data_IF_201639029142
#
_entry.id   IF_201639029142
#
_cell.length_a   1.000
_cell.length_b   1.000
_cell.length_c   1.000
_cell.angle_alpha   90.00
_cell.angle_beta   90.00
_cell.angle_gamma   90.00
#
_symmetry.space_group_name_H-M   'P 1'
#
loop_
_entity.id
_entity.type
_entity.pdbx_description
1 polymer ?
#
# COMPACT_ATOMS: atom_id res chain seq x y z
N UNK A 1 21.70 -32.32 42.63
CA UNK A 1 22.16 -32.96 41.05
C UNK A 1 22.19 -31.64 40.28
N UNK A 2 23.59 -31.74 40.58
CA UNK A 2 24.52 -31.28 38.81
C UNK A 2 24.04 -31.17 37.68
N UNK A 3 24.04 -30.28 36.48
CA UNK A 3 24.01 -29.95 35.59
C UNK A 3 24.66 -31.53 34.47
N UNK A 4 25.83 -31.45 35.69
CA UNK A 4 26.75 -32.06 34.33
C UNK A 4 26.47 -33.40 34.85
N UNK A 5 25.72 -33.81 36.10
CA UNK A 5 25.21 -35.50 36.03
C UNK A 5 23.98 -35.66 35.74
N UNK A 6 23.36 -35.20 35.02
CA UNK A 6 22.14 -34.79 33.99
C UNK A 6 22.54 -35.22 32.61
N UNK A 7 23.73 -34.39 32.03
CA UNK A 7 24.12 -34.63 30.77
C UNK A 7 25.13 -35.93 30.75
N UNK A 8 25.71 -36.29 32.01
CA UNK A 8 26.57 -37.57 32.29
C UNK A 8 25.46 -38.97 31.58
N UNK A 9 24.32 -38.75 32.38
CA UNK A 9 23.03 -39.73 32.44
C UNK A 9 22.44 -39.69 31.13
N UNK A 10 22.43 -38.69 30.17
CA UNK A 10 21.75 -38.96 29.00
C UNK A 10 22.60 -39.40 27.86
N UNK A 11 24.25 -38.95 28.38
CA UNK A 11 25.11 -39.64 27.63
C UNK A 11 24.95 -41.14 27.55
N UNK A 12 25.11 -41.41 28.88
CA UNK A 12 24.90 -42.82 29.35
C UNK A 12 23.92 -43.61 28.74
N UNK A 13 22.87 -43.04 28.15
CA UNK A 13 21.36 -43.76 27.65
C UNK A 13 21.72 -44.02 26.07
N UNK A 14 22.02 -42.77 25.65
CA UNK A 14 22.19 -42.37 24.05
C UNK A 14 23.10 -43.62 24.08
N UNK A 15 24.50 -43.82 24.57
CA UNK A 15 25.43 -44.79 24.31
C UNK A 15 25.10 -46.41 24.37
N UNK A 16 23.88 -46.65 25.12
CA UNK A 16 23.22 -47.82 25.63
C UNK A 16 22.42 -48.26 24.50
N UNK A 17 21.86 -47.43 23.89
CA UNK A 17 20.37 -46.94 22.98
C UNK A 17 21.40 -47.44 21.24
N UNK A 18 22.72 -47.39 21.55
CA UNK A 18 23.37 -47.35 20.23
C UNK A 18 23.85 -48.88 20.20
N UNK A 19 24.17 -49.68 21.42
CA UNK A 19 24.69 -51.09 21.47
C UNK A 19 23.58 -51.96 21.71
N UNK A 20 22.18 -51.62 21.16
CA UNK A 20 21.43 -52.62 21.16
C UNK A 20 20.35 -53.10 20.51
N UNK A 21 20.85 -54.33 19.62
CA UNK A 21 20.10 -54.86 18.37
C UNK A 21 20.62 -55.09 17.28
N UNK A 22 21.50 -55.37 16.58
CA UNK A 22 22.26 -55.99 15.19
C UNK A 22 21.35 -57.18 14.60
N UNK A 23 19.78 -56.81 14.31
CA UNK A 23 19.39 -58.05 13.92
C UNK A 23 19.84 -58.13 12.52
N UNK A 24 19.89 -59.72 12.13
CA UNK A 24 20.77 -60.02 10.65
C UNK A 24 19.95 -59.68 9.54
N UNK A 25 20.61 -58.81 8.99
CA UNK A 25 20.11 -58.22 7.29
C UNK A 25 21.20 -57.62 6.89
N UNK A 26 22.15 -57.95 6.58
CA UNK A 26 23.28 -57.36 6.19
C UNK A 26 24.05 -57.17 4.71
N UNK A 27 23.21 -56.56 4.37
CA UNK A 27 23.22 -56.27 2.57
C UNK A 27 22.72 -55.08 1.70
N UNK A 28 21.89 -54.30 2.96
CA UNK A 28 21.27 -52.70 2.48
C UNK A 28 21.47 -51.53 3.15
N UNK A 29 22.09 -52.11 4.36
CA UNK A 29 21.73 -51.00 5.77
C UNK A 29 23.09 -49.98 5.71
N UNK A 30 24.07 -50.05 5.23
CA UNK A 30 24.98 -49.00 5.01
C UNK A 30 25.27 -48.43 4.01
N UNK A 31 24.22 -48.21 2.79
CA UNK A 31 23.89 -47.10 1.65
C UNK A 31 23.14 -46.06 2.41
N UNK A 32 21.93 -46.82 3.15
CA UNK A 32 21.10 -45.55 4.14
C UNK A 32 21.58 -45.04 4.66
N UNK A 33 22.68 -45.49 5.40
CA UNK A 33 23.17 -44.40 6.49
C UNK A 33 23.83 -43.56 6.08
N UNK A 34 24.61 -43.44 4.70
CA UNK A 34 25.47 -42.79 4.24
C UNK A 34 24.65 -41.51 3.32
N UNK A 35 23.33 -42.28 2.96
CA UNK A 35 22.28 -41.45 2.01
C UNK A 35 21.87 -40.57 3.48
N UNK A 36 21.18 -41.06 4.74
CA UNK A 36 20.64 -39.82 5.52
C UNK A 36 21.61 -38.91 6.20
N UNK A 37 23.37 -39.45 6.26
CA UNK A 37 24.42 -38.41 6.67
C UNK A 37 25.18 -37.62 5.61
N UNK A 38 24.80 -37.82 4.39
CA UNK A 38 24.95 -37.27 3.34
C UNK A 38 24.23 -36.18 3.27
N UNK A 39 22.15 -36.43 3.71
CA UNK A 39 21.47 -35.56 3.54
C UNK A 39 21.33 -34.15 4.75
N UNK A 40 21.82 -34.70 5.74
CA UNK A 40 22.06 -33.92 6.73
C UNK A 40 23.09 -32.98 6.61
N UNK A 41 23.91 -33.46 5.90
CA UNK A 41 25.35 -32.46 5.76
C UNK A 41 25.16 -31.14 4.80
N UNK A 42 24.18 -32.04 3.42
CA UNK A 42 23.67 -31.07 2.24
C UNK A 42 22.89 -29.98 2.98
N UNK A 43 21.69 -30.51 3.68
CA UNK A 43 20.80 -29.39 4.44
C UNK A 43 21.16 -28.79 5.42
N UNK A 44 22.85 -28.99 6.19
CA UNK A 44 23.45 -27.93 6.95
C UNK A 44 24.21 -27.02 6.12
N UNK A 45 24.93 -27.72 5.13
CA UNK A 45 25.07 -26.41 4.30
C UNK A 45 24.40 -25.46 3.53
N UNK A 46 22.84 -25.99 2.74
CA UNK A 46 22.46 -25.05 2.46
C UNK A 46 22.06 -24.14 3.39
N UNK A 47 21.36 -24.50 4.87
CA UNK A 47 20.88 -23.70 6.08
C UNK A 47 21.71 -22.41 6.59
N UNK A 48 23.29 -23.03 6.53
CA UNK A 48 24.73 -21.94 6.78
C UNK A 48 24.56 -21.21 5.52
N UNK A 49 23.82 -21.56 4.29
CA UNK A 49 24.48 -20.42 3.42
C UNK A 49 22.89 -19.53 2.84
N UNK A 50 22.03 -19.72 3.45
CA UNK A 50 20.86 -18.86 3.48
C UNK A 50 20.56 -18.03 4.35
N UNK A 51 20.40 -16.93 3.58
CA UNK A 51 19.96 -15.76 4.66
C UNK A 51 18.16 -15.27 4.32
N UNK A 52 17.97 -15.78 5.62
CA UNK A 52 16.36 -15.76 5.60
C UNK A 52 16.02 -14.46 5.99
N UNK A 53 15.52 -13.63 5.32
CA UNK A 53 15.61 -12.37 4.88
C UNK A 53 14.03 -11.91 6.01
N UNK A 54 12.66 -12.63 6.06
CA UNK A 54 11.33 -12.96 7.09
C UNK A 54 11.11 -13.76 8.20
N UNK A 55 10.40 -13.84 9.18
CA UNK A 55 10.54 -15.01 9.61
C UNK A 55 8.96 -14.77 10.19
N UNK A 56 8.26 -15.56 10.53
CA UNK A 56 7.16 -15.43 11.20
C UNK A 56 6.81 -14.44 11.85
N UNK A 57 7.53 -14.40 12.86
CA UNK A 57 7.79 -13.62 13.86
C UNK A 57 8.08 -11.95 13.62
N UNK A 58 8.83 -11.85 12.51
CA UNK A 58 9.30 -10.19 11.99
C UNK A 58 8.14 -9.62 10.88
N UNK A 59 7.47 -10.66 10.95
CA UNK A 59 6.24 -10.09 9.52
C UNK A 59 4.90 -9.48 10.21
N UNK A 60 5.03 -10.29 11.52
CA UNK A 60 3.45 -9.69 12.94
C UNK A 60 4.16 -8.04 13.79
N UNK A 61 5.60 -7.81 13.36
CA UNK A 61 5.73 -6.47 13.71
C UNK A 61 6.39 -5.87 12.40
N UNK A 62 5.97 -4.56 12.86
CA UNK A 62 6.40 -2.82 11.99
C UNK A 62 7.27 -3.16 12.56
N UNK A 63 8.26 -2.63 10.45
CA UNK A 63 9.68 -2.18 10.54
C UNK A 63 9.89 -1.07 10.65
N UNK A 64 10.23 -0.35 11.79
CA UNK A 64 10.80 1.28 11.90
C UNK A 64 9.87 1.99 12.46
N UNK A 65 8.14 1.22 12.80
CA UNK A 65 7.03 2.30 13.80
C UNK A 65 6.51 1.06 14.85
N UNK A 66 6.71 2.19 16.28
CA UNK A 66 6.31 1.47 16.78
C UNK A 66 4.75 1.88 17.54
N UNK A 67 3.69 1.23 17.42
CA UNK A 67 2.23 1.80 17.49
C UNK A 67 1.91 1.58 18.92
N UNK A 68 2.44 0.54 19.55
CA UNK A 68 2.24 0.56 21.23
C UNK A 68 2.07 2.26 22.15
N UNK A 69 2.68 3.15 21.52
CA UNK A 69 2.39 4.58 22.59
C UNK A 69 1.15 4.59 22.26
N UNK A 70 0.80 4.82 20.52
CA UNK A 70 -0.87 5.39 20.04
C UNK A 70 -2.31 4.86 20.56
N UNK A 71 -1.57 2.99 20.21
CA UNK A 71 -2.77 2.36 20.42
C UNK A 71 -3.36 2.05 21.48
N UNK A 72 -2.24 1.96 22.50
CA UNK A 72 -2.28 1.49 24.40
C UNK A 72 -3.61 2.63 24.66
N UNK A 73 -3.24 3.97 24.78
CA UNK A 73 -3.81 5.36 25.66
C UNK A 73 -5.07 4.88 25.08
N UNK A 74 -5.85 4.36 23.84
CA UNK A 74 -6.94 4.06 23.11
C UNK A 74 -7.68 2.77 23.40
N UNK A 75 -6.95 1.98 23.73
CA UNK A 75 -7.38 1.07 24.45
C UNK A 75 -7.78 0.44 25.71
N UNK A 76 -6.77 1.60 26.83
CA UNK A 76 -7.34 1.86 28.36
C UNK A 76 -8.27 2.85 28.57
N UNK A 77 -8.47 3.54 27.60
CA UNK A 77 -9.90 4.66 27.69
C UNK A 77 -11.13 3.76 27.24
N UNK A 78 -11.17 2.90 26.17
CA UNK A 78 -12.18 1.78 26.19
C UNK A 78 -12.55 1.07 27.20
N UNK A 79 -11.33 0.44 27.78
CA UNK A 79 -11.68 -0.15 29.08
C UNK A 79 -12.02 0.04 30.41
N UNK A 80 -11.41 1.65 30.29
CA UNK A 80 -12.29 2.59 31.57
C UNK A 80 -13.25 2.89 31.08
N UNK A 81 -13.68 3.04 30.53
CA UNK A 81 -15.67 3.30 29.44
C UNK A 81 -16.48 2.38 29.83
N UNK A 82 -15.76 1.04 29.40
CA UNK A 82 -16.74 -0.22 29.93
C UNK A 82 -16.72 -0.49 31.49
N UNK A 83 -15.55 -0.37 32.50
CA UNK A 83 -15.42 -0.85 33.60
C UNK A 83 -16.30 0.35 33.98
N UNK A 84 -16.10 1.31 34.38
CA UNK A 84 -17.39 2.70 34.53
C UNK A 84 -18.84 2.48 34.24
N UNK A 85 -18.79 2.15 33.58
CA UNK A 85 -20.14 1.55 32.95
C UNK A 85 -21.39 0.81 33.50
N UNK A 86 -21.32 0.51 34.99
CA UNK A 86 -21.55 -0.69 35.62
C UNK A 86 -22.16 -0.20 36.89
N UNK A 87 -23.26 0.66 37.50
CA UNK A 87 -24.10 0.42 38.07
C UNK A 87 -24.64 2.14 39.17
N UNK A 88 -25.48 2.33 38.61
CA UNK A 88 -26.75 3.38 39.37
C UNK A 88 -28.03 2.10 40.12
N UNK A 89 -27.05 2.20 41.30
CA UNK A 89 -28.36 1.58 41.91
C UNK A 89 -29.73 2.46 42.42
N UNK A 90 -31.04 2.87 41.85
CA UNK A 90 -31.89 2.95 42.44
C UNK A 90 -32.52 2.61 43.78
N UNK A 91 -32.53 3.87 44.80
CA UNK A 91 -33.49 3.61 45.97
C UNK A 91 -34.61 4.58 45.73
N UNK A 92 -35.90 4.11 46.15
CA UNK A 92 -37.52 4.34 46.11
C UNK A 92 -37.67 5.09 47.76
N UNK A 93 -38.37 5.72 47.90
CA UNK A 93 -38.90 6.84 48.72
C UNK A 93 -39.04 6.34 50.21
N UNK A 94 -39.39 7.82 51.11
CA UNK A 94 -39.38 7.31 52.18
C UNK A 94 -39.77 8.98 53.04
N UNK A 95 -40.84 9.24 54.02
CA UNK A 95 -41.40 10.13 54.41
C UNK A 95 -40.64 10.95 55.30
N UNK A 96 -40.98 12.58 55.38
CA UNK A 96 -40.42 13.27 56.43
C UNK A 96 -40.61 13.09 57.68
N UNK A 97 -39.88 14.01 58.65
CA UNK A 97 -40.66 15.46 59.75
C UNK A 97 -39.87 16.49 59.92
N UNK A 98 -40.49 17.76 60.39
CA UNK A 98 -40.28 18.79 60.14
C UNK A 98 -40.20 19.13 61.36
N UNK A 99 -39.24 20.46 61.96
CA UNK A 99 -39.36 21.60 62.56
C UNK A 99 -38.60 22.87 62.80
N UNK A 100 -38.81 24.29 61.65
CA UNK A 100 -39.12 25.05 62.27
C UNK A 100 -37.76 26.38 62.04
N UNK A 101 -38.04 27.74 62.18
CA UNK A 101 -37.36 28.32 61.04
C UNK A 101 -36.92 29.79 61.39
N UNK A 102 -36.57 30.38 60.13
CA UNK A 102 -36.55 32.04 59.84
C UNK A 102 -35.17 32.67 59.50
N UNK A 103 -35.18 32.93 57.93
CA UNK A 103 -34.60 34.43 57.90
C UNK A 103 -34.58 34.16 56.12
N UNK A 104 -35.27 34.80 55.37
CA UNK A 104 -35.09 35.70 54.07
C UNK A 104 -33.96 34.80 53.10
N UNK A 105 -35.11 35.11 52.04
CA UNK A 105 -34.56 34.93 50.43
C UNK A 105 -33.94 35.57 49.75
N UNK A 106 -32.70 34.89 48.55
CA UNK A 106 -33.07 35.19 46.65
C UNK A 106 -33.00 34.06 46.73
N UNK A 107 -34.40 34.13 45.67
CA UNK A 107 -35.18 33.17 44.51
C UNK A 107 -34.07 32.45 43.89
N UNK A 108 -33.96 31.18 43.50
CA UNK A 108 -33.07 30.95 42.20
C UNK A 108 -33.73 31.49 40.88
N UNK A 109 -33.03 31.90 39.89
CA UNK A 109 -33.28 32.65 38.80
C UNK A 109 -34.11 31.05 38.15
N UNK A 110 -35.81 31.30 37.69
CA UNK A 110 -36.16 30.62 36.77
C UNK A 110 -36.12 30.72 35.55
N UNK A 111 -35.59 29.80 34.35
CA UNK A 111 -34.90 29.57 33.16
C UNK A 111 -36.34 30.33 32.43
N UNK A 112 -36.42 31.18 31.78
CA UNK A 112 -37.25 31.60 30.84
C UNK A 112 -36.98 31.61 29.14
N UNK A 113 -37.70 30.73 28.95
CA UNK A 113 -37.08 30.03 27.51
C UNK A 113 -36.94 31.74 26.11
N UNK A 114 -37.50 32.93 26.72
CA UNK A 114 -37.69 33.84 25.50
C UNK A 114 -36.21 34.37 26.32
N UNK A 115 -35.48 34.28 26.85
CA UNK A 115 -34.48 34.97 27.40
C UNK A 115 -32.99 34.79 26.62
N UNK A 116 -33.10 33.73 25.64
CA UNK A 116 -32.08 33.50 24.75
C UNK A 116 -31.45 34.52 24.03
N UNK A 117 -32.06 35.93 24.13
CA UNK A 117 -31.35 36.84 23.01
C UNK A 117 -30.37 37.69 24.13
N UNK A 118 -30.33 37.15 24.87
CA UNK A 118 -29.38 38.46 26.18
C UNK A 118 -27.90 38.10 25.94
N UNK A 119 -27.61 36.66 25.59
CA UNK A 119 -25.87 36.09 25.41
C UNK A 119 -26.23 35.89 24.24
N UNK A 120 -26.39 36.73 23.00
CA UNK A 120 -25.59 36.74 21.79
C UNK A 120 -24.43 38.12 21.55
N UNK A 121 -24.39 38.84 22.68
CA UNK A 121 -23.29 40.09 22.80
C UNK A 121 -22.31 39.96 23.78
N UNK A 122 -21.12 40.27 24.26
CA UNK A 122 -20.24 39.75 24.86
C UNK A 122 -19.98 38.74 25.58
N UNK A 123 -19.48 37.29 25.32
CA UNK A 123 -18.13 37.25 25.93
C UNK A 123 -17.58 35.90 24.97
N UNK A 124 -16.64 36.69 23.98
CA UNK A 124 -16.46 35.81 22.79
C UNK A 124 -14.72 36.16 23.34
N UNK A 125 -14.28 35.00 23.36
CA UNK A 125 -12.60 35.13 23.91
C UNK A 125 -11.66 35.65 25.20
N UNK A 126 -12.23 34.96 26.14
CA UNK A 126 -11.05 35.14 26.89
C UNK A 126 -9.88 34.03 27.23
N UNK A 127 -9.58 34.11 26.27
CA UNK A 127 -7.89 33.25 26.14
C UNK A 127 -7.66 32.66 24.68
N UNK A 128 -8.56 32.87 23.82
CA UNK A 128 -8.03 31.74 22.66
C UNK A 128 -8.23 32.61 21.54
N UNK A 129 -7.42 33.68 20.62
CA UNK A 129 -7.44 34.04 19.44
C UNK A 129 -8.29 33.18 18.12
N UNK A 130 -9.32 33.02 18.64
CA UNK A 130 -9.87 31.69 17.62
C UNK A 130 -10.44 33.29 16.58
N UNK A 131 -10.10 32.75 15.26
CA UNK A 131 -10.65 33.80 14.22
C UNK A 131 -11.71 33.28 13.30
N UNK A 132 -12.93 33.36 13.92
CA UNK A 132 -14.12 32.32 13.13
C UNK A 132 -14.83 32.47 11.28
N UNK A 133 -13.94 33.60 11.12
CA UNK A 133 -14.22 33.97 9.97
C UNK A 133 -13.11 33.64 8.88
N UNK A 134 -11.96 33.24 9.13
CA UNK A 134 -10.59 32.63 8.31
C UNK A 134 -10.69 31.54 7.64
N UNK A 135 -10.31 31.82 6.56
CA UNK A 135 -10.11 30.29 5.77
C UNK A 135 -8.44 29.88 6.00
N UNK A 136 -8.72 28.80 6.57
CA UNK A 136 -7.13 28.66 6.40
C UNK A 136 -6.82 27.12 5.53
N UNK A 137 -5.86 27.81 4.23
CA UNK A 137 -6.00 27.00 3.28
C UNK A 137 -4.08 27.40 2.96
N UNK A 138 -3.35 26.35 3.55
CA UNK A 138 -2.15 26.82 3.25
C UNK A 138 -0.94 26.64 4.63
N UNK A 139 -1.36 26.33 5.82
CA UNK A 139 -0.69 26.22 6.93
C UNK A 139 -0.16 25.31 7.09
N UNK A 140 0.93 25.07 7.66
CA UNK A 140 2.04 23.95 7.65
C UNK A 140 2.06 23.92 9.63
N UNK A 141 1.79 22.76 10.41
CA UNK A 141 1.44 22.54 11.46
C UNK A 141 2.93 22.91 12.58
N UNK A 142 4.25 23.74 11.85
CA UNK A 142 5.08 24.44 12.74
C UNK A 142 4.37 25.77 13.20
N UNK A 143 3.61 26.42 12.35
CA UNK A 143 3.16 28.12 12.49
C UNK A 143 2.31 28.04 13.49
N UNK A 144 1.63 26.82 13.93
CA UNK A 144 0.70 27.39 14.99
C UNK A 144 1.37 26.64 16.40
N UNK A 145 2.60 26.34 16.74
CA UNK A 145 3.07 26.15 17.98
C UNK A 145 3.77 26.97 18.46
N UNK A 146 4.34 28.21 17.70
CA UNK A 146 5.22 29.20 18.07
C UNK A 146 4.43 30.33 18.76
N UNK A 147 4.25 31.02 19.65
CA UNK A 147 3.45 32.23 20.16
C UNK A 147 4.27 33.49 19.39
N UNK A 148 2.70 34.21 19.41
CA UNK A 148 3.48 35.99 18.64
C UNK A 148 4.08 36.77 19.75
N UNK A 149 5.16 36.97 19.51
CA UNK A 149 6.38 37.76 19.91
C UNK A 149 6.29 39.34 18.85
N UNK A 150 6.02 40.66 19.21
CA UNK A 150 6.05 41.75 18.30
C UNK A 150 7.25 42.42 18.09
N UNK A 151 7.36 42.65 17.12
CA UNK A 151 8.47 43.62 16.57
C UNK A 151 8.76 45.38 16.70
N UNK A 152 9.73 45.54 17.25
CA UNK A 152 10.25 47.28 16.40
C UNK A 152 11.19 47.59 15.67
N UNK A 153 11.24 48.38 14.80
CA UNK A 153 11.70 48.81 13.58
C UNK A 153 13.13 49.53 13.34
N UNK A 154 13.36 50.12 11.93
CA UNK A 154 14.58 49.83 11.56
C UNK A 154 15.36 51.15 11.38
N UNK A 155 16.74 50.98 11.35
CA UNK A 155 17.81 51.74 10.59
C UNK A 155 18.85 51.30 10.09
N UNK A 156 19.15 51.85 9.11
CA UNK A 156 20.28 51.31 8.24
C UNK A 156 21.67 53.00 8.66
N UNK A 157 22.75 52.75 7.65
CA UNK A 157 24.13 51.95 7.54
C UNK A 157 25.32 52.96 7.81
N UNK A 158 26.54 52.21 8.41
CA UNK A 158 28.07 52.69 8.10
C UNK A 158 28.77 51.75 8.59
N UNK A 159 30.05 51.67 7.52
CA UNK A 159 31.34 50.91 8.03
C UNK A 159 32.27 52.06 7.98
N UNK A 160 33.90 51.92 8.60
CA UNK A 160 34.53 50.43 8.32
C UNK A 160 35.49 50.43 9.34
N UNK A 161 36.61 49.03 9.18
CA UNK A 161 37.63 48.73 9.49
C UNK A 161 38.06 48.21 10.56
N UNK A 162 39.14 47.65 11.21
CA UNK A 162 40.22 46.56 10.62
C UNK A 162 40.32 45.57 11.35
N UNK A 163 40.95 43.78 10.66
CA UNK A 163 41.52 43.00 10.98
C UNK A 163 41.57 42.57 12.76
N UNK A 164 41.71 41.23 13.01
CA UNK A 164 42.68 39.89 12.70
C UNK A 164 42.57 38.39 12.40
N UNK A 165 42.93 37.97 11.66
CA UNK A 165 43.41 36.56 11.63
C UNK A 165 42.64 35.13 12.32
N UNK A 166 41.56 34.25 11.63
CA UNK A 166 41.82 32.76 11.43
C UNK A 166 41.14 32.12 10.43
N UNK A 167 41.82 31.61 9.52
CA UNK A 167 40.84 30.35 9.10
C UNK A 167 41.43 29.13 10.01
N UNK A 168 41.03 27.84 9.82
CA UNK A 168 40.49 27.23 8.14
C UNK A 168 39.40 26.68 8.37
N UNK A 169 38.74 26.93 6.99
CA UNK A 169 37.66 25.29 6.79
C UNK A 169 35.95 24.94 7.55
N UNK A 170 35.53 25.70 7.02
CA UNK A 170 33.65 25.26 7.04
C UNK A 170 33.81 24.52 5.72
N UNK A 171 33.04 23.06 5.64
CA UNK A 171 32.36 22.59 4.44
C UNK A 171 31.49 23.73 3.78
N UNK A 172 31.31 24.10 3.02
CA UNK A 172 30.26 24.81 2.23
C UNK A 172 28.96 23.90 2.56
N UNK A 173 27.57 24.38 3.44
CA UNK A 173 26.47 23.73 3.28
C UNK A 173 26.17 24.32 2.03
N UNK A 174 25.80 23.18 0.95
CA UNK A 174 25.66 22.90 -0.06
C UNK A 174 23.78 23.58 0.33
N UNK A 175 22.92 24.36 -0.05
CA UNK A 175 21.13 24.42 0.36
C UNK A 175 21.33 23.23 -1.01
N UNK A 176 20.03 22.18 -0.35
CA UNK A 176 20.00 21.32 -0.76
C UNK A 176 18.87 21.27 -1.93
N UNK A 177 19.17 21.54 -3.43
CA UNK A 177 18.45 21.00 -4.29
C UNK A 177 17.34 20.60 -4.47
N UNK A 178 16.15 20.88 -4.38
CA UNK A 178 15.47 19.12 -4.49
C UNK A 178 15.28 18.41 -6.02
N UNK A 179 16.06 17.18 -4.96
CA UNK A 179 16.05 16.44 -5.68
C UNK A 179 14.57 16.26 -6.21
N UNK A 180 14.42 16.28 -7.92
CA UNK A 180 13.08 15.96 -8.69
C UNK A 180 13.00 14.36 -8.08
N UNK A 181 11.42 13.94 -7.33
CA UNK A 181 10.90 13.11 -6.84
C UNK A 181 11.05 12.07 -8.10
N UNK A 182 11.80 10.96 -7.76
CA UNK A 182 11.94 9.64 -8.85
C UNK A 182 10.88 9.56 -9.23
N UNK A 183 10.31 9.75 -10.13
CA UNK A 183 8.92 9.55 -11.18
C UNK A 183 8.93 8.01 -11.19
N UNK A 184 8.22 7.10 -10.22
CA UNK A 184 7.92 5.89 -11.03
C UNK A 184 7.61 5.58 -11.90
N UNK A 185 8.85 4.98 -12.82
CA UNK A 185 8.89 4.47 -14.00
C UNK A 185 8.28 3.42 -14.44
N UNK A 186 7.40 2.77 -13.34
CA UNK A 186 6.11 1.17 -13.49
C UNK A 186 5.24 1.83 -14.59
N UNK A 187 5.15 0.76 -15.90
CA UNK A 187 4.32 1.22 -16.82
C UNK A 187 2.77 0.45 -16.43
N UNK A 188 1.81 1.31 -16.98
CA UNK A 188 0.80 0.91 -16.82
C UNK A 188 -0.44 0.29 -17.35
N UNK A 189 -0.86 -1.00 -17.48
CA UNK A 189 -1.76 -1.31 -17.82
C UNK A 189 -3.30 -0.97 -17.63
N UNK A 190 -4.19 -0.60 -18.83
CA UNK A 190 -5.38 -0.70 -17.84
C UNK A 190 -6.53 -1.28 -18.82
N UNK A 191 -7.07 -2.21 -17.94
CA UNK A 191 -8.40 -3.36 -18.02
C UNK A 191 -9.77 -2.49 -18.00
N UNK A 192 -10.51 -3.11 -18.91
CA UNK A 192 -12.02 -2.78 -18.60
C UNK A 192 -12.73 -2.63 -17.32
N UNK A 193 -13.08 -2.17 -16.63
CA UNK A 193 -14.03 -2.64 -15.40
C UNK A 193 -15.37 -3.60 -15.28
N UNK A 194 -15.19 -4.14 -16.15
CA UNK A 194 -17.14 -4.34 -16.74
C UNK A 194 -16.86 -6.28 -16.20
N UNK A 195 -17.51 -6.44 -15.31
CA UNK A 195 -17.77 -7.95 -15.16
C UNK A 195 -17.40 -9.03 -15.99
N UNK A 196 -18.28 -8.44 -17.12
CA UNK A 196 -18.34 -9.36 -18.67
C UNK A 196 -17.01 -9.72 -19.75
N UNK A 197 -15.79 -8.87 -19.14
CA UNK A 197 -15.06 -9.34 -20.03
C UNK A 197 -13.80 -10.39 -19.45
N UNK A 198 -13.35 -11.08 -20.47
CA UNK A 198 -12.46 -11.86 -20.59
C UNK A 198 -11.31 -11.51 -19.04
N UNK A 199 -10.76 -10.41 -19.28
CA UNK A 199 -9.42 -10.23 -18.48
C UNK A 199 -10.60 -9.11 -17.15
N UNK A 200 -10.39 -9.47 -15.95
CA UNK A 200 -10.39 -8.77 -14.95
C UNK A 200 -9.23 -8.84 -14.21
N UNK A 201 -9.59 -7.85 -12.68
CA UNK A 201 -8.81 -7.69 -11.78
C UNK A 201 -8.44 -8.94 -11.03
N UNK A 202 -9.17 -10.45 -11.34
CA UNK A 202 -9.24 -11.47 -10.21
C UNK A 202 -7.91 -12.23 -11.18
N UNK A 203 -8.46 -12.36 -12.61
CA UNK A 203 -7.07 -13.01 -13.45
C UNK A 203 -6.30 -11.97 -14.22
N UNK A 204 -6.12 -10.93 -13.97
CA UNK A 204 -5.18 -9.98 -14.70
C UNK A 204 -3.43 -11.08 -14.86
N UNK A 205 -3.32 -11.20 -13.55
CA UNK A 205 -1.98 -11.96 -13.44
C UNK A 205 -1.88 -13.29 -14.24
N UNK A 206 -2.26 -14.59 -13.87
CA UNK A 206 -2.49 -15.00 -14.70
C UNK A 206 -2.55 -14.92 -16.14
N UNK A 207 -3.85 -14.19 -16.76
CA UNK A 207 -3.38 -14.08 -18.44
C UNK A 207 -2.13 -12.99 -18.72
N UNK A 208 -1.95 -11.95 -18.03
CA UNK A 208 -0.34 -11.25 -18.19
C UNK A 208 0.94 -11.90 -18.11
N UNK A 209 0.96 -12.40 -17.17
CA UNK A 209 2.44 -12.73 -16.22
C UNK A 209 1.93 -14.32 -16.38
N UNK A 210 1.58 -15.04 -16.41
CA UNK A 210 1.57 -16.75 -16.38
C UNK A 210 0.91 -17.40 -17.95
N UNK A 211 0.40 -16.07 -18.74
CA UNK A 211 0.03 -16.54 -20.03
C UNK A 211 -0.63 -17.54 -20.13
N UNK A 212 -1.78 -17.54 -19.49
CA UNK A 212 -3.17 -18.64 -19.30
C UNK A 212 -4.04 -17.96 -18.92
N UNK A 213 -5.27 -18.33 -19.54
CA UNK A 213 -6.79 -17.98 -19.29
C UNK A 213 -6.97 -18.59 -18.18
N UNK A 214 -7.30 -18.25 -17.23
CA UNK A 214 -8.76 -18.46 -15.75
C UNK A 214 -9.52 -17.78 -15.67
N UNK A 215 -10.93 -18.33 -15.87
CA UNK A 215 -12.54 -17.35 -15.74
C UNK A 215 -12.40 -16.88 -14.10
N UNK A 216 -12.69 -14.98 -14.30
CA UNK A 216 -13.01 -14.80 -13.06
C UNK A 216 -13.89 -15.46 -12.04
N UNK A 217 -15.07 -16.27 -12.60
CA UNK A 217 -15.73 -17.23 -11.61
C UNK A 217 -14.86 -18.91 -10.93
N UNK A 218 -14.22 -19.08 -11.43
CA UNK A 218 -13.00 -19.93 -11.04
C UNK A 218 -12.03 -19.35 -9.70
N UNK A 219 -11.51 -17.82 -10.19
CA UNK A 219 -10.79 -17.07 -9.40
C UNK A 219 -11.94 -16.78 -8.11
N UNK A 220 -13.02 -16.66 -8.18
CA UNK A 220 -14.17 -16.50 -7.00
C UNK A 220 -14.24 -17.26 -6.61
N UNK A 221 -14.35 -18.55 -6.76
CA UNK A 221 -14.49 -19.82 -5.99
C UNK A 221 -13.27 -20.25 -5.33
N UNK A 222 -12.45 -19.78 -5.29
CA UNK A 222 -10.67 -19.89 -4.93
C UNK A 222 -10.55 -19.00 -3.53
N UNK A 223 -11.92 -18.43 -3.83
CA UNK A 223 -11.68 -17.21 -2.55
C UNK A 223 -10.59 -15.93 -2.62
N UNK A 224 -9.97 -15.56 -3.93
CA UNK A 224 -9.21 -14.16 -4.30
C UNK A 224 -10.22 -13.23 -4.40
N UNK A 225 -9.80 -12.40 -3.51
CA UNK A 225 -10.21 -11.31 -3.15
C UNK A 225 -9.89 -10.53 -4.37
N UNK A 226 -10.76 -8.78 -4.62
CA UNK A 226 -10.50 -8.35 -5.88
C UNK A 226 -9.71 -7.08 -4.85
N UNK A 227 -8.74 -7.15 -5.81
CA UNK A 227 -7.21 -5.69 -5.60
C UNK A 227 -7.66 -4.36 -6.59
N UNK A 228 -7.31 -3.58 -6.09
CA UNK A 228 -7.74 -2.24 -6.70
C UNK A 228 -6.91 -1.90 -7.77
N UNK A 229 -5.33 -2.32 -7.59
CA UNK A 229 -4.01 -2.66 -8.53
C UNK A 229 -3.19 -3.47 -8.60
N UNK A 230 -2.60 -4.71 -9.71
CA UNK A 230 -2.29 -5.71 -9.72
C UNK A 230 -0.99 -5.06 -10.29
N UNK A 231 -0.13 -5.72 -9.56
CA UNK A 231 1.57 -5.64 -9.73
C UNK A 231 1.60 -6.94 -10.43
N UNK A 232 2.29 -6.87 -11.78
CA UNK A 232 2.89 -8.13 -12.68
C UNK A 232 3.90 -8.02 -13.03
N UNK A 233 4.81 -9.25 -12.72
CA UNK A 233 6.02 -9.00 -13.25
C UNK A 233 6.36 -10.02 -14.30
N UNK A 234 6.99 -9.02 -15.30
CA UNK A 234 7.67 -10.02 -16.87
C UNK A 234 8.89 -10.09 -17.07
N UNK A 235 9.18 -11.25 -16.86
CA UNK A 235 11.23 -12.15 -17.35
C UNK A 235 11.12 -11.25 -19.08
N UNK A 236 11.83 -9.98 -18.99
CA UNK A 236 11.82 -10.27 -20.79
C UNK A 236 13.18 -10.63 -21.21
N UNK A 237 12.86 -11.90 -22.40
CA UNK A 237 14.39 -12.29 -22.53
C UNK A 237 15.98 -11.33 -22.77
N UNK A 238 16.97 -12.04 -21.58
CA UNK A 238 18.16 -11.58 -21.52
C UNK A 238 17.93 -11.19 -19.68
N UNK A 239 17.10 -11.74 -19.23
CA UNK A 239 17.19 -11.82 -17.57
C UNK A 239 16.50 -10.55 -16.83
N UNK A 240 16.25 -9.34 -17.48
CA UNK A 240 15.87 -8.36 -16.99
C UNK A 240 14.29 -8.44 -16.86
N UNK A 241 13.63 -8.20 -15.54
CA UNK A 241 12.27 -8.19 -15.30
C UNK A 241 11.79 -7.07 -15.01
N UNK A 242 10.43 -6.61 -15.63
CA UNK A 242 10.10 -5.43 -15.62
C UNK A 242 8.66 -5.52 -15.10
N UNK A 243 8.76 -4.80 -13.91
CA UNK A 243 7.14 -4.45 -13.40
C UNK A 243 6.34 -3.76 -13.96
N UNK A 244 4.62 -4.10 -14.55
CA UNK A 244 4.03 -3.47 -14.60
C UNK A 244 2.82 -3.64 -13.37
N UNK A 245 2.07 -1.81 -13.52
CA UNK A 245 0.92 -2.16 -12.81
C UNK A 245 -0.84 -1.98 -13.26
N UNK A 246 -1.34 -3.41 -13.02
CA UNK A 246 -2.70 -3.19 -13.74
C UNK A 246 -3.76 -2.48 -13.05
N UNK A 247 -4.41 -2.14 -13.53
CA UNK A 247 -5.78 -1.05 -13.10
C UNK A 247 -6.70 -1.47 -14.20
N UNK A 248 -8.11 -0.92 -13.10
CA UNK A 248 -9.63 -1.03 -14.00
C UNK A 248 -10.34 0.12 -14.06
N UNK A 249 -9.90 0.95 -13.09
CA UNK A 249 -10.41 2.39 -12.65
C UNK A 249 -9.22 3.43 -13.18
N UNK A 250 -9.71 3.83 -14.45
CA UNK A 250 -8.46 5.07 -15.03
C UNK A 250 -8.84 6.67 -14.18
N UNK A 251 -10.22 6.42 -13.42
CA UNK A 251 -9.91 8.12 -12.32
C UNK A 251 -9.18 8.79 -11.01
N UNK A 252 -8.35 7.61 -10.76
CA UNK A 252 -7.47 7.54 -9.69
C UNK A 252 -5.87 7.79 -10.25
N UNK A 253 -6.00 8.00 -12.02
CA UNK A 253 -4.87 8.47 -12.99
C UNK A 253 -4.52 9.91 -13.03
N UNK A 254 -3.66 10.29 -11.76
CA UNK A 254 -2.71 11.50 -12.09
C UNK A 254 -2.55 11.90 -14.07
N UNK A 255 -2.38 13.26 -14.19
CA UNK A 255 -2.59 13.57 -15.89
C UNK A 255 -0.82 12.80 -15.97
N UNK A 256 -0.61 13.11 -15.01
CA UNK A 256 1.70 12.46 -15.28
C UNK A 256 1.52 10.80 -15.58
N UNK A 257 0.61 10.41 -15.36
CA UNK A 257 0.63 8.68 -14.79
C UNK A 257 -0.31 8.40 -16.07
N UNK A 258 -0.53 9.39 -17.09
CA UNK A 258 -1.16 9.15 -18.03
C UNK A 258 0.09 8.80 -19.68
N UNK A 259 0.93 9.28 -19.13
CA UNK A 259 2.34 9.06 -20.12
C UNK A 259 2.92 7.83 -20.16
N UNK A 260 2.68 7.18 -18.44
CA UNK A 260 2.86 5.66 -18.34
C UNK A 260 2.15 4.62 -18.67
N UNK A 261 0.72 5.36 -19.11
CA UNK A 261 -0.20 4.04 -19.55
C UNK A 261 0.47 3.46 -21.01
N UNK A 262 0.84 1.96 -21.51
CA UNK A 262 1.47 1.56 -22.29
C UNK A 262 0.43 0.89 -22.82
N UNK A 263 -0.61 0.31 -22.81
CA UNK A 263 -1.57 -0.77 -23.43
C UNK A 263 -3.23 -0.21 -22.26
N UNK A 264 -4.28 -0.98 -23.28
CA UNK A 264 -5.28 -0.22 -22.67
C UNK A 264 -6.36 -1.59 -23.65
N UNK A 265 -6.76 -2.43 -22.51
CA UNK A 265 -7.86 -3.62 -22.91
C UNK A 265 -9.32 -2.71 -23.36
N UNK A 266 -10.09 -3.11 -24.68
CA UNK A 266 -11.42 -2.11 -24.88
C UNK A 266 -12.28 -3.30 -24.97
N UNK A 267 -13.47 -3.01 -24.84
CA UNK A 267 -14.72 -3.85 -24.70
C UNK A 267 -15.08 -3.61 -25.76
N UNK A 268 -15.20 -2.17 -26.29
CA UNK A 268 -15.83 -2.01 -27.49
C UNK A 268 -17.17 -0.85 -27.56
N UNK A 269 -17.73 -0.49 -26.87
CA UNK A 269 -18.54 0.90 -26.65
C UNK A 269 -17.78 1.93 -26.10
N UNK A 270 -17.97 2.85 -26.58
CA UNK A 270 -17.18 4.28 -26.97
C UNK A 270 -17.08 4.94 -25.51
N UNK A 271 -18.26 4.80 -24.72
CA UNK A 271 -18.45 5.34 -23.42
C UNK A 271 -17.37 5.31 -22.47
N UNK A 272 -16.60 3.76 -22.44
CA UNK A 272 -15.70 2.97 -21.72
C UNK A 272 -14.24 4.65 -21.88
N UNK A 273 -14.02 5.09 -22.68
CA UNK A 273 -13.53 6.11 -22.56
C UNK A 273 -13.71 7.40 -22.25
N UNK A 274 -14.99 7.53 -21.70
CA UNK A 274 -15.49 9.36 -20.93
C UNK A 274 -14.62 9.42 -19.83
N UNK A 275 -14.20 10.50 -20.29
CA UNK A 275 -13.42 11.46 -19.46
C UNK A 275 -11.89 11.05 -19.38
N UNK A 276 -11.31 10.47 -19.99
CA UNK A 276 -10.06 10.21 -20.29
C UNK A 276 -9.40 11.58 -21.17
N UNK A 277 -8.31 11.34 -20.73
CA UNK A 277 -7.41 13.11 -21.63
C UNK A 277 -7.93 12.37 -22.98
N UNK A 278 -7.66 13.70 -23.94
CA UNK A 278 -7.55 13.97 -25.70
C UNK A 278 -9.12 14.20 -25.18
N UNK A 279 -9.98 14.26 -24.64
CA UNK A 279 -11.36 14.02 -25.03
C UNK A 279 -12.36 12.92 -25.15
N UNK A 280 -11.36 12.01 -24.65
CA UNK A 280 -12.34 10.43 -25.04
C UNK A 280 -12.37 9.57 -26.13
N UNK A 281 -11.84 10.51 -27.14
CA UNK A 281 -11.84 9.90 -28.45
C UNK A 281 -10.65 9.16 -28.76
N UNK A 282 -11.36 7.86 -28.50
CA UNK A 282 -10.47 6.41 -29.21
C UNK A 282 -9.42 6.19 -30.41
N UNK A 283 -9.83 7.37 -31.33
CA UNK A 283 -8.85 7.07 -32.08
C UNK A 283 -7.61 8.05 -31.57
N UNK A 284 -7.48 9.17 -31.02
CA UNK A 284 -6.05 9.74 -30.38
C UNK A 284 -5.96 9.18 -28.84
N UNK A 285 -6.59 8.18 -28.49
CA UNK A 285 -6.32 7.68 -27.47
C UNK A 285 -5.83 6.24 -27.86
N UNK A 286 -5.82 6.14 -29.29
CA UNK A 286 -4.76 4.58 -29.26
C UNK A 286 -3.46 5.00 -30.15
N UNK A 287 -3.74 6.42 -31.18
CA UNK A 287 -2.71 6.79 -31.72
C UNK A 287 -0.85 6.52 -30.95
N UNK A 288 -1.14 7.39 -29.56
CA UNK A 288 -0.65 6.77 -28.34
C UNK A 288 -0.08 5.73 -27.25
N UNK A 289 -1.19 4.76 -26.94
CA UNK A 289 -1.54 3.90 -26.35
C UNK A 289 -2.01 2.75 -27.36
N UNK A 290 -1.23 1.30 -26.89
CA UNK A 290 -1.40 0.66 -27.52
C UNK A 290 -3.18 -0.59 -27.39
N UNK A 291 -4.20 -0.49 -28.20
CA UNK A 291 -5.42 -1.33 -27.37
C UNK A 291 -5.30 -2.66 -28.34
N UNK A 292 -5.88 -3.42 -26.82
CA UNK A 292 -6.51 -4.79 -27.83
C UNK A 292 -7.62 -5.10 -27.23
N UNK A 293 -8.19 -5.99 -27.51
CA UNK A 293 -9.18 -6.44 -27.46
C UNK A 293 -8.96 -8.19 -27.35
N UNK A 294 -9.88 -8.44 -26.20
CA UNK A 294 -9.72 -9.94 -25.79
C UNK A 294 -11.48 -10.32 -25.87
N UNK A 295 -11.14 -11.39 -27.28
CA UNK A 295 -12.21 -12.11 -27.40
C UNK A 295 -12.46 -13.58 -27.45
N UNK A 296 -13.45 -14.64 -27.25
CA UNK A 296 -13.50 -15.82 -27.70
C UNK A 296 -13.48 -15.91 -29.03
N UNK A 297 -12.85 -16.75 -30.16
CA UNK A 297 -12.63 -17.42 -31.36
C UNK A 297 -14.28 -17.21 -31.68
N UNK A 298 -15.18 -17.59 -31.28
CA UNK A 298 -16.78 -17.82 -31.57
C UNK A 298 -17.54 -16.53 -31.86
N UNK A 299 -17.38 -16.01 -30.73
CA UNK A 299 -17.88 -14.45 -31.04
C UNK A 299 -17.39 -13.39 -32.05
N UNK A 300 -18.87 -12.83 -32.76
CA UNK A 300 -17.80 -11.81 -33.72
C UNK A 300 -17.88 -10.84 -32.93
N UNK A 301 -16.85 -10.01 -33.72
CA UNK A 301 -16.01 -8.58 -33.34
C UNK A 301 -17.03 -7.96 -33.68
N UNK A 302 -17.07 -6.99 -32.14
CA UNK A 302 -17.84 -5.55 -32.01
C UNK A 302 -17.81 -4.58 -33.24
N UNK A 303 -18.53 -4.20 -33.79
CA UNK A 303 -18.40 -2.78 -35.07
C UNK A 303 -17.70 -1.54 -34.64
N UNK A 304 -17.53 -1.25 -33.67
CA UNK A 304 -17.02 -0.15 -33.18
C UNK A 304 -15.45 -0.23 -32.86
N UNK A 305 -15.18 -1.81 -32.41
CA UNK A 305 -13.44 -2.38 -32.22
C UNK A 305 -13.02 -2.57 -33.35
N UNK A 306 -13.53 -3.05 -34.74
CA UNK A 306 -13.56 -3.10 -35.87
C UNK A 306 -12.98 -1.81 -36.66
N UNK A 307 -13.55 -0.47 -36.30
CA UNK A 307 -13.28 0.81 -37.00
C UNK A 307 -12.04 0.94 -36.15
N UNK A 308 -11.39 1.16 -34.73
CA UNK A 308 -10.02 1.39 -34.52
C UNK A 308 -9.29 0.73 -34.61
N UNK A 309 -8.17 1.34 -34.26
CA UNK A 309 -6.53 0.73 -34.34
C UNK A 309 -6.44 -0.08 -33.15
N UNK A 310 -7.12 -1.38 -33.16
CA UNK A 310 -7.03 -2.52 -32.09
C UNK A 310 -6.81 -3.65 -32.57
N UNK A 311 -5.71 -3.88 -31.25
CA UNK A 311 -4.89 -5.58 -31.81
C UNK A 311 -5.88 -6.29 -31.14
N UNK A 312 -7.14 -7.60 -31.73
CA UNK A 312 -7.57 -8.48 -31.62
C UNK A 312 -7.07 -10.17 -31.07
N UNK A 313 -7.26 -10.34 -29.97
CA UNK A 313 -6.54 -11.72 -29.55
C UNK A 313 -8.15 -12.36 -29.25
N UNK A 314 -7.46 -13.53 -30.14
CA UNK A 314 -8.55 -14.56 -29.73
C UNK A 314 -8.34 -15.83 -28.83
N UNK A 315 -9.33 -15.76 -28.14
CA UNK A 315 -9.16 -16.89 -27.24
C UNK A 315 -9.91 -18.38 -27.29
N UNK A 316 -9.58 -19.57 -27.15
CA UNK A 316 -10.48 -20.56 -27.51
C UNK A 316 -11.23 -21.26 -26.17
N UNK A 317 -12.46 -21.68 -26.09
CA UNK A 317 -12.70 -22.44 -24.84
C UNK A 317 -12.66 -23.32 -24.73
N UNK A 318 -11.97 -24.65 -25.71
CA UNK A 318 -11.64 -26.07 -25.47
C UNK A 318 -10.05 -25.74 -26.45
N UNK A 319 -9.22 -25.11 -26.31
CA UNK A 319 -8.17 -25.12 -27.00
C UNK A 319 -7.09 -24.67 -25.92
N UNK A 320 -7.10 -24.68 -24.58
CA UNK A 320 -6.39 -24.13 -23.61
C UNK A 320 -4.52 -23.91 -23.50
N UNK A 321 -4.09 -25.06 -24.77
CA UNK A 321 -2.94 -24.98 -25.00
C UNK A 321 -2.59 -24.05 -26.40
N UNK A 322 -3.27 -23.23 -26.81
CA UNK A 322 -2.65 -21.60 -27.83
C UNK A 322 -3.33 -20.61 -26.96
N UNK A 323 -3.74 -20.39 -25.83
CA UNK A 323 -3.74 -19.79 -24.52
C UNK A 323 -2.65 -18.68 -24.65
N UNK A 324 -1.15 -19.64 -24.65
CA UNK A 324 -0.10 -19.08 -24.39
C UNK A 324 0.76 -18.58 -25.75
N UNK A 325 0.24 -19.01 -27.01
CA UNK A 325 0.49 -18.50 -28.27
C UNK A 325 -0.14 -17.37 -28.40
N UNK A 326 -1.17 -17.39 -28.51
CA UNK A 326 -2.05 -15.79 -28.40
C UNK A 326 -1.56 -14.56 -27.60
N UNK A 327 -2.18 -15.10 -26.06
CA UNK A 327 -1.21 -14.02 -25.28
C UNK A 327 0.26 -13.43 -25.27
N UNK A 328 1.15 -14.34 -25.78
CA UNK A 328 2.62 -13.85 -26.26
C UNK A 328 2.74 -12.77 -27.26
N UNK A 329 1.58 -13.01 -28.03
CA UNK A 329 1.56 -11.89 -29.00
C UNK A 329 1.10 -10.57 -28.75
N UNK A 330 0.30 -10.44 -27.53
CA UNK A 330 -0.11 -9.17 -26.90
C UNK A 330 1.44 -8.61 -26.47
N UNK A 331 2.58 -9.40 -26.18
CA UNK A 331 3.65 -9.01 -25.49
C UNK A 331 4.55 -8.17 -26.34
N UNK A 332 4.48 -9.19 -27.83
CA UNK A 332 5.51 -8.76 -28.83
C UNK A 332 5.64 -7.67 -29.35
N UNK A 333 3.80 -7.18 -29.85
CA UNK A 333 3.21 -6.14 -30.02
C UNK A 333 3.53 -4.72 -28.70
N UNK A 334 3.23 -5.26 -27.76
CA UNK A 334 3.67 -4.13 -26.87
C UNK A 334 5.14 -3.76 -26.39
N UNK A 335 6.66 -4.84 -26.87
CA UNK A 335 7.54 -4.78 -26.59
C UNK A 335 8.48 -3.79 -27.70
N UNK A 336 7.48 -3.72 -29.20
CA UNK A 336 8.14 -2.92 -29.93
C UNK A 336 7.81 -1.90 -29.93
N UNK A 337 6.60 -1.17 -28.87
CA UNK A 337 6.27 0.11 -28.77
C UNK A 337 7.33 0.55 -27.42
N UNK A 338 7.27 -0.16 -26.00
CA UNK A 338 8.63 -0.13 -25.45
C UNK A 338 9.88 0.56 -25.50
N UNK A 339 10.40 -0.12 -26.75
CA UNK A 339 11.77 -0.11 -27.45
C UNK A 339 11.48 0.79 -28.31
N UNK A 340 10.80 1.42 -28.85
CA UNK A 340 10.64 2.91 -29.78
C UNK A 340 10.56 3.89 -28.95
N UNK A 341 9.65 4.11 -27.57
CA UNK A 341 9.74 4.65 -26.57
C UNK A 341 11.19 4.94 -25.88
N UNK A 342 11.84 3.64 -25.59
CA UNK A 342 13.42 3.72 -25.04
C UNK A 342 14.29 4.49 -25.76
N UNK A 343 14.42 3.94 -26.92
CA UNK A 343 15.13 4.85 -27.90
C UNK A 343 15.11 6.11 -28.38
N UNK A 344 13.80 6.83 -28.32
CA UNK A 344 13.52 8.26 -28.64
C UNK A 344 13.72 8.48 -26.97
N UNK A 345 13.92 8.07 -25.54
CA UNK A 345 14.19 9.15 -24.64
C UNK A 345 15.71 8.66 -24.03
N UNK A 346 16.34 8.02 -25.11
CA UNK A 346 17.77 7.73 -24.71
C UNK A 346 18.02 8.76 -26.01
N UNK A 347 17.80 9.13 -27.38
CA UNK A 347 18.20 10.31 -27.93
C UNK A 347 18.15 11.63 -27.99
N UNK A 348 16.89 11.79 -26.79
CA UNK A 348 16.79 12.91 -26.14
C UNK A 348 17.40 13.16 -24.99
N UNK A 349 18.16 12.47 -24.58
CA UNK A 349 19.21 12.52 -23.26
C UNK A 349 20.75 12.61 -23.75
N UNK A 350 21.37 12.46 -25.28
CA UNK A 350 22.23 12.35 -25.56
C UNK A 350 22.38 13.68 -26.65
N UNK A 351 21.70 14.65 -26.40
CA UNK A 351 21.33 15.57 -27.42
C UNK A 351 21.54 16.62 -26.07
#
# INVERSE_FOLDING_TARGET
MSVEKIAAIKAKRLAKKRATIKGDDDLGLQDMQGILEYDVDVTRDILSRERQWRTRATVLQSTGKNFAKSIFPILQSIKVREEGGTKQQQPEPAQAPRATPVRAIPQPAVYNRYDQERFRVKEETEGFKIDTMGTYHGMNLKSVTEGTQPKRPPTTPSTPAIAVANQPTTTASQVPRPVPKRVSRTPIIIIPAATTSLITMYNAKDILQDLRFVSTDEKKSQGCKRENAVLIQRRRNGGTTVSYRVIDNPTNLANEDWDRVVAVFVQGPAWQFKGWPWGGNPIDIFSRIKAFHLKWDEITLDSNVAKWAVHVIQLSRQKRHLDRANLLNFWEVLDRVEFKRSWMHDSVRNA
#
